data_IF_261363141625
#
_entry.id   IF_261363141625
#
_cell.length_a   1.000
_cell.length_b   1.000
_cell.length_c   1.000
_cell.angle_alpha   90.00
_cell.angle_beta   90.00
_cell.angle_gamma   90.00
#
_symmetry.space_group_name_H-M   'P 1'
#
loop_
_entity.id
_entity.type
_entity.pdbx_description
1 polymer ?
#
# COMPACT_ATOMS: atom_id res chain seq x y z
N UNK A 1 58.37 61.18 26.82
CA UNK A 1 58.55 59.73 26.73
C UNK A 1 57.42 59.09 26.64
N UNK A 2 56.30 59.11 25.50
CA UNK A 2 55.06 59.16 25.44
C UNK A 2 54.98 57.38 24.97
N UNK A 3 54.54 56.17 25.87
CA UNK A 3 53.87 55.16 25.61
C UNK A 3 52.88 54.49 24.62
N UNK A 4 53.24 54.16 23.48
CA UNK A 4 51.75 54.41 22.80
C UNK A 4 51.11 53.05 23.02
N UNK A 5 49.74 52.90 23.86
CA UNK A 5 49.23 51.21 23.56
C UNK A 5 48.19 51.07 22.03
N UNK A 6 49.03 49.84 21.46
CA UNK A 6 48.47 49.83 20.35
C UNK A 6 47.73 48.21 20.93
N UNK A 7 45.78 48.89 20.56
CA UNK A 7 44.82 47.90 20.95
C UNK A 7 44.93 47.29 19.62
N UNK A 8 45.14 45.64 19.48
CA UNK A 8 44.89 44.54 18.93
C UNK A 8 43.17 44.39 19.35
N UNK A 9 42.62 44.60 18.02
CA UNK A 9 41.36 44.25 18.20
C UNK A 9 41.46 42.84 17.29
N UNK A 10 41.36 41.79 17.99
CA UNK A 10 41.08 40.12 17.50
C UNK A 10 39.49 40.21 16.70
N UNK A 11 39.58 40.32 15.57
CA UNK A 11 38.12 39.92 14.79
C UNK A 11 37.61 38.57 14.82
N UNK A 12 37.19 37.78 15.43
CA UNK A 12 36.47 36.51 16.45
C UNK A 12 35.30 36.78 14.93
N UNK A 13 35.38 35.98 13.98
CA UNK A 13 34.92 35.54 12.59
C UNK A 13 33.68 34.02 13.33
N UNK A 14 32.37 35.12 13.31
CA UNK A 14 31.95 33.21 13.67
C UNK A 14 32.22 32.37 12.94
N UNK A 15 32.96 30.70 13.07
CA UNK A 15 33.06 29.83 12.01
C UNK A 15 31.12 29.44 11.61
N UNK A 16 30.42 29.42 10.63
CA UNK A 16 29.77 29.36 10.31
C UNK A 16 29.42 27.39 10.27
N UNK A 17 29.38 26.43 11.31
CA UNK A 17 29.27 25.41 11.05
C UNK A 17 28.67 24.96 10.40
N UNK A 18 28.71 24.69 9.38
CA UNK A 18 27.94 24.10 8.23
C UNK A 18 27.60 22.21 8.53
N UNK A 19 26.76 21.96 9.35
CA UNK A 19 26.28 21.23 9.32
C UNK A 19 25.82 20.56 8.01
N UNK A 20 26.81 19.48 7.25
CA UNK A 20 26.57 18.70 6.55
C UNK A 20 25.77 17.70 7.02
N UNK A 21 24.49 17.64 7.14
CA UNK A 21 23.34 16.52 7.30
C UNK A 21 24.06 15.40 6.44
N UNK A 22 24.82 15.06 7.07
CA UNK A 22 25.07 13.17 6.47
C UNK A 22 23.36 12.54 6.28
N UNK A 23 23.27 12.39 5.02
CA UNK A 23 21.77 11.53 4.76
C UNK A 23 22.23 10.56 5.52
N UNK A 24 21.66 10.46 6.53
CA UNK A 24 21.54 9.18 7.49
C UNK A 24 20.83 8.29 6.01
N UNK A 25 21.02 7.30 5.16
CA UNK A 25 20.51 6.61 4.74
C UNK A 25 19.91 5.99 6.15
N UNK A 26 19.04 6.11 6.85
CA UNK A 26 18.41 5.11 7.30
C UNK A 26 17.72 3.99 7.19
N UNK A 27 18.03 2.47 7.45
CA UNK A 27 17.59 1.79 6.56
C UNK A 27 16.09 1.88 6.71
N UNK A 28 14.97 1.93 5.12
CA UNK A 28 13.60 2.16 5.13
C UNK A 28 12.97 0.91 6.19
N UNK A 29 12.38 1.05 7.03
CA UNK A 29 11.80 0.17 7.52
C UNK A 29 11.07 -1.03 7.09
N UNK A 30 10.58 -0.61 5.64
CA UNK A 30 10.09 -1.79 4.65
C UNK A 30 11.52 -2.52 4.09
N UNK A 31 12.63 -2.59 4.44
CA UNK A 31 13.67 -3.14 4.06
C UNK A 31 13.94 -4.48 4.31
N UNK A 32 13.08 -4.51 6.31
CA UNK A 32 13.37 -5.84 6.68
C UNK A 32 12.56 -6.43 6.10
N UNK A 33 11.24 -6.17 5.82
CA UNK A 33 9.82 -6.72 4.71
C UNK A 33 10.82 -8.03 3.16
N UNK A 34 11.90 -6.66 2.42
CA UNK A 34 12.03 -7.39 1.45
C UNK A 34 13.42 -8.57 1.49
N UNK A 35 13.61 -8.79 2.55
CA UNK A 35 14.79 -9.76 2.78
C UNK A 35 13.67 -11.42 3.34
N UNK A 36 12.34 -10.94 3.16
CA UNK A 36 11.66 -12.17 3.58
C UNK A 36 10.55 -12.14 1.80
N UNK A 37 9.81 -11.38 2.23
CA UNK A 37 8.91 -11.10 0.32
C UNK A 37 9.65 -10.30 -0.14
N UNK A 38 10.55 -10.18 -1.54
CA UNK A 38 10.91 -9.34 -2.63
C UNK A 38 9.77 -8.97 -3.04
N UNK A 39 10.28 -7.45 -3.85
CA UNK A 39 9.49 -6.70 -4.81
C UNK A 39 9.05 -7.68 -5.72
N UNK A 40 9.83 -8.46 -6.59
CA UNK A 40 9.30 -9.14 -7.77
C UNK A 40 8.64 -10.46 -7.05
N UNK A 41 8.54 -10.93 -5.63
CA UNK A 41 7.59 -12.10 -5.29
C UNK A 41 6.27 -11.40 -5.30
N UNK A 42 6.49 -10.31 -4.97
CA UNK A 42 5.12 -9.92 -4.65
C UNK A 42 4.41 -9.21 -5.89
N UNK A 43 4.98 -8.95 -6.99
CA UNK A 43 4.51 -8.80 -8.24
C UNK A 43 3.82 -10.04 -8.95
N UNK A 44 4.51 -11.31 -8.81
CA UNK A 44 4.04 -12.51 -9.01
C UNK A 44 2.92 -12.86 -8.40
N UNK A 45 2.62 -12.56 -6.78
CA UNK A 45 1.81 -12.67 -6.52
C UNK A 45 0.50 -11.87 -6.89
N UNK A 46 1.16 -10.90 -6.94
CA UNK A 46 -0.29 -9.73 -7.65
C UNK A 46 -0.69 -10.48 -8.82
N UNK A 47 0.18 -10.94 -10.00
CA UNK A 47 -0.20 -11.61 -11.21
C UNK A 47 -1.08 -12.74 -11.37
N UNK A 48 -0.72 -13.77 -10.01
CA UNK A 48 -1.53 -14.97 -9.73
C UNK A 48 -3.01 -14.15 -9.27
N UNK A 49 -3.48 -13.41 -8.45
CA UNK A 49 -4.21 -12.47 -7.93
C UNK A 49 -5.26 -12.69 -9.06
N UNK A 50 -4.60 -11.71 -9.92
CA UNK A 50 -5.06 -10.96 -10.95
C UNK A 50 -5.47 -11.85 -11.82
N UNK A 51 -5.34 -12.98 -12.26
CA UNK A 51 -5.46 -14.03 -13.25
C UNK A 51 -6.61 -14.63 -12.71
N UNK A 52 -6.68 -14.89 -10.95
CA UNK A 52 -7.50 -15.58 -10.60
C UNK A 52 -9.12 -14.88 -10.48
N UNK A 53 -8.72 -13.69 -10.57
CA UNK A 53 -9.92 -12.50 -9.60
C UNK A 53 -10.76 -12.39 -11.77
N UNK A 54 -10.07 -12.41 -12.28
CA UNK A 54 -10.33 -12.36 -13.70
C UNK A 54 -11.73 -13.54 -14.56
N UNK A 55 -10.65 -14.82 -14.34
CA UNK A 55 -11.21 -16.00 -14.26
C UNK A 55 -12.88 -16.04 -13.76
N UNK A 56 -13.26 -15.64 -12.35
CA UNK A 56 -13.66 -15.79 -11.39
C UNK A 56 -15.06 -14.52 -11.28
N UNK A 57 -14.75 -13.33 -10.86
CA UNK A 57 -14.80 -12.20 -10.82
C UNK A 57 -16.41 -11.49 -12.08
N UNK A 58 -17.29 -10.97 -11.74
CA UNK A 58 -17.97 -10.25 -12.72
C UNK A 58 -17.26 -8.74 -12.76
N UNK A 59 -16.97 -8.59 -14.03
CA UNK A 59 -15.88 -6.95 -14.07
C UNK A 59 -16.77 -5.83 -14.66
N UNK A 60 -16.35 -4.81 -14.27
CA UNK A 60 -16.73 -3.84 -15.03
C UNK A 60 -16.36 -3.39 -16.32
N UNK A 61 -16.41 -3.69 -17.27
CA UNK A 61 -15.64 -3.06 -19.00
C UNK A 61 -16.06 -1.78 -19.54
N UNK A 62 -16.07 -0.84 -18.33
CA UNK A 62 -17.03 0.67 -18.79
C UNK A 62 -15.25 0.94 -18.97
N UNK A 63 -15.26 1.74 -20.23
CA UNK A 63 -13.65 2.07 -20.22
C UNK A 63 -13.28 3.33 -19.37
N UNK A 64 -14.68 4.22 -19.89
CA UNK A 64 -15.15 5.77 -19.11
C UNK A 64 -14.55 5.21 -17.32
N UNK A 65 -15.30 4.64 -16.74
CA UNK A 65 -15.27 4.24 -15.36
C UNK A 65 -13.47 3.66 -15.37
N UNK A 66 -13.07 3.35 -15.75
CA UNK A 66 -11.76 2.88 -16.00
C UNK A 66 -10.65 4.08 -15.97
N UNK A 67 -10.85 4.75 -16.74
CA UNK A 67 -10.01 5.92 -17.37
C UNK A 67 -9.90 7.27 -15.87
N UNK A 68 -10.92 6.83 -15.85
CA UNK A 68 -11.67 7.99 -14.20
C UNK A 68 -11.29 7.32 -13.09
N UNK A 69 -11.30 6.19 -12.59
CA UNK A 69 -10.47 5.08 -11.80
C UNK A 69 -8.74 5.57 -11.46
N UNK A 70 -8.38 4.95 -12.67
CA UNK A 70 -6.59 5.49 -13.09
C UNK A 70 -6.42 6.74 -12.42
N UNK A 71 -6.81 7.55 -13.68
CA UNK A 71 -6.52 9.02 -13.26
C UNK A 71 -6.99 9.35 -11.72
N UNK A 72 -7.72 9.07 -11.19
CA UNK A 72 -8.06 9.42 -9.84
C UNK A 72 -6.58 8.41 -9.14
N UNK A 73 -6.35 7.68 -9.16
CA UNK A 73 -5.48 6.53 -8.34
C UNK A 73 -3.99 7.55 -9.07
N UNK A 74 -3.80 7.51 -9.85
CA UNK A 74 -2.27 7.72 -10.08
C UNK A 74 -2.21 9.78 -9.22
N UNK A 75 -3.38 10.13 -9.49
CA UNK A 75 -3.27 11.64 -9.22
C UNK A 75 -3.34 11.51 -7.53
N UNK A 76 -3.55 10.52 -6.79
CA UNK A 76 -3.85 10.54 -5.27
C UNK A 76 -2.64 9.90 -4.95
N UNK A 77 -1.84 9.06 -5.71
CA UNK A 77 -0.75 8.38 -5.33
C UNK A 77 0.64 9.24 -5.59
N UNK A 78 0.67 10.56 -5.57
CA UNK A 78 1.03 12.00 -6.04
C UNK A 78 1.59 12.24 -4.75
N UNK A 79 0.65 12.05 -4.62
CA UNK A 79 0.77 12.79 -2.76
C UNK A 79 0.91 12.06 -1.96
N UNK A 80 0.72 10.77 -1.91
CA UNK A 80 0.93 9.25 -1.10
C UNK A 80 2.47 9.12 -0.82
N UNK A 81 2.96 7.63 -0.25
CA UNK A 81 4.33 7.52 -0.15
C UNK A 81 4.41 6.59 -0.66
N UNK A 82 3.60 6.23 -1.87
CA UNK A 82 3.69 5.05 -2.81
C UNK A 82 4.90 5.06 -3.74
N UNK A 83 5.59 4.22 -3.39
CA UNK A 83 6.96 4.01 -4.35
C UNK A 83 7.39 4.00 -5.21
N UNK A 84 6.73 2.37 -5.75
CA UNK A 84 6.16 1.92 -7.04
C UNK A 84 4.46 2.56 -7.63
N UNK A 85 4.63 2.81 -8.47
CA UNK A 85 3.48 3.28 -9.20
C UNK A 85 2.59 2.47 -10.33
N UNK A 86 3.87 1.25 -10.46
CA UNK A 86 2.81 0.18 -11.35
C UNK A 86 1.59 -0.62 -10.68
N UNK A 87 0.55 0.34 -11.13
CA UNK A 87 -0.78 -0.11 -10.68
C UNK A 87 -1.70 -0.87 -11.66
N UNK A 88 -2.12 -2.16 -11.64
CA UNK A 88 -3.02 -2.56 -11.94
C UNK A 88 -4.61 -2.38 -11.21
N UNK A 89 -6.01 -1.92 -11.61
CA UNK A 89 -6.59 -1.60 -10.95
C UNK A 89 -7.77 -2.48 -12.01
N UNK A 90 -8.73 -3.34 -10.73
CA UNK A 90 -9.36 -3.70 -11.21
C UNK A 90 -11.12 -3.19 -10.41
N UNK A 91 -11.78 -3.32 -12.08
CA UNK A 91 -13.44 -3.02 -10.93
C UNK A 91 -14.36 -4.04 -11.44
N UNK A 92 -14.66 -4.19 -9.83
CA UNK A 92 -15.48 -5.64 -9.76
C UNK A 92 -16.64 -4.97 -9.74
N UNK A 93 -17.82 -5.89 -10.46
CA UNK A 93 -18.83 -5.44 -10.63
C UNK A 93 -20.25 -6.17 -9.64
N UNK A 94 -20.04 -5.62 -8.01
CA UNK A 94 -20.01 -5.78 -6.88
C UNK A 94 -20.74 -4.87 -6.21
N UNK A 95 -22.20 -4.79 -5.56
CA UNK A 95 -22.72 -4.02 -5.28
C UNK A 95 -22.10 -3.43 -3.56
N UNK A 96 -21.29 -4.17 -3.16
CA UNK A 96 -20.84 -4.17 -1.53
C UNK A 96 -19.94 -2.68 -1.67
N UNK A 97 -19.89 -1.70 -0.92
CA UNK A 97 -19.20 -0.63 -0.59
C UNK A 97 -17.72 -1.01 -0.40
N UNK A 98 -16.80 -1.66 -1.75
CA UNK A 98 -15.85 -1.69 -0.90
C UNK A 98 -14.46 -1.33 -2.12
N UNK A 99 -13.30 -1.45 -1.21
CA UNK A 99 -11.99 -1.90 -2.33
C UNK A 99 -10.92 -2.04 -1.49
N UNK A 100 -10.00 -2.68 -2.80
CA UNK A 100 -8.71 -3.36 -1.76
C UNK A 100 -7.58 -3.21 -2.41
N UNK A 101 -6.60 -3.18 -1.45
CA UNK A 101 -5.37 -3.11 -1.82
C UNK A 101 -4.66 -4.84 -1.93
N UNK A 102 -4.10 -5.30 -2.66
CA UNK A 102 -3.72 -6.47 -3.25
C UNK A 102 -2.16 -6.46 -3.37
N UNK A 103 -0.86 -7.37 -3.13
CA UNK A 103 -0.01 -7.44 -3.82
C UNK A 103 0.41 -6.98 -5.11
N UNK A 104 2.02 -6.59 -5.44
CA UNK A 104 2.11 -6.08 -6.75
C UNK A 104 1.49 -5.30 -7.23
N UNK A 105 0.84 -4.10 -6.28
CA UNK A 105 0.49 -3.29 -6.76
C UNK A 105 -1.03 -3.14 -7.47
N UNK A 106 -1.72 -4.36 -7.09
CA UNK A 106 -3.42 -4.16 -7.66
C UNK A 106 -4.36 -3.74 -6.34
N UNK A 107 -5.17 -2.69 -7.33
CA UNK A 107 -6.13 -2.49 -6.51
C UNK A 107 -7.61 -2.71 -7.01
N UNK A 108 -8.42 -2.87 -6.27
CA UNK A 108 -9.60 -3.38 -6.36
C UNK A 108 -10.93 -2.47 -5.94
N UNK A 109 -11.62 -1.92 -6.95
CA UNK A 109 -12.43 -1.34 -6.33
C UNK A 109 -14.03 -2.16 -7.07
N UNK A 110 -15.08 -2.34 -5.75
CA UNK A 110 -16.26 -2.94 -6.03
C UNK A 110 -17.67 -1.70 -6.82
N UNK A 111 -18.20 -2.01 -8.11
CA UNK A 111 -19.09 -0.94 -8.14
C UNK A 111 -20.11 -0.56 -7.29
N UNK A 112 -20.32 -0.85 -6.29
CA UNK A 112 -20.93 -0.61 -4.75
C UNK A 112 -20.37 0.57 -4.18
N UNK A 113 -19.12 1.20 -4.80
CA UNK A 113 -17.96 2.23 -4.31
C UNK A 113 -18.18 3.24 -4.93
N UNK A 114 -18.58 3.04 -6.49
CA UNK A 114 -19.56 4.19 -6.97
C UNK A 114 -20.66 4.40 -7.01
N UNK A 115 -21.37 3.44 -6.32
CA UNK A 115 -23.25 3.38 -6.66
C UNK A 115 -22.98 4.24 -4.71
N UNK A 116 -22.34 4.48 -4.06
CA UNK A 116 -23.05 5.06 -2.77
C UNK A 116 -21.92 5.81 -2.30
N UNK A 117 -20.80 6.32 -3.02
CA UNK A 117 -20.24 7.97 -2.76
C UNK A 117 -21.04 8.78 -3.01
N UNK A 118 -20.82 9.63 -2.10
CA UNK A 118 -21.70 10.64 -2.78
C UNK A 118 -21.06 11.85 -3.30
N UNK A 119 -19.61 12.14 -3.51
CA UNK A 119 -18.50 12.62 -3.93
C UNK A 119 -17.45 12.11 -4.20
N UNK A 120 -16.61 12.75 -5.29
CA UNK A 120 -14.99 12.14 -5.60
C UNK A 120 -14.42 12.69 -4.28
N UNK A 121 -14.33 13.09 -3.30
CA UNK A 121 -13.61 12.99 -2.30
C UNK A 121 -14.22 11.80 -1.31
N UNK A 122 -15.24 11.38 -1.25
CA UNK A 122 -15.20 9.92 -0.27
C UNK A 122 -15.36 8.90 -0.84
N UNK A 123 -15.03 9.24 -2.37
CA UNK A 123 -14.46 7.40 -3.35
C UNK A 123 -12.66 7.81 -2.77
N UNK A 124 -12.16 9.20 -3.02
CA UNK A 124 -10.73 9.62 -2.69
C UNK A 124 -10.13 8.91 -1.53
N UNK A 125 -10.97 9.57 0.01
CA UNK A 125 -10.75 8.97 0.89
C UNK A 125 -10.77 6.84 1.23
N UNK A 126 -11.49 6.39 0.91
CA UNK A 126 -11.20 5.07 0.73
C UNK A 126 -10.19 4.75 -0.28
N UNK A 127 -9.65 5.64 -1.33
CA UNK A 127 -8.92 4.84 -2.48
C UNK A 127 -7.37 5.29 -1.82
N UNK A 128 -7.10 6.40 -1.24
CA UNK A 128 -5.69 6.91 -0.59
C UNK A 128 -5.62 6.16 0.82
N UNK A 129 -7.02 5.29 1.16
CA UNK A 129 -6.81 4.49 2.74
C UNK A 129 -6.27 2.70 1.64
N UNK A 130 -6.51 2.96 0.98
CA UNK A 130 -6.01 1.70 -0.12
C UNK A 130 -4.63 1.83 -0.45
N UNK A 131 -4.10 3.35 -1.15
CA UNK A 131 -2.83 3.70 -1.60
C UNK A 131 -1.71 3.37 -0.51
N UNK A 132 -2.52 3.60 1.12
CA UNK A 132 -1.59 3.49 2.44
C UNK A 132 -0.92 2.06 2.44
N UNK A 133 -2.28 1.36 2.29
CA UNK A 133 -1.95 -0.36 2.41
C UNK A 133 -0.62 -0.70 1.57
N UNK A 134 -0.51 -0.39 0.29
CA UNK A 134 0.71 -0.53 -0.49
C UNK A 134 1.30 -0.38 -0.10
N UNK A 135 1.73 1.37 0.10
CA UNK A 135 2.58 2.02 0.80
C UNK A 135 3.20 1.22 1.62
N UNK A 136 3.03 0.82 2.65
CA UNK A 136 3.50 0.48 3.80
C UNK A 136 3.44 -1.19 3.67
N UNK A 137 3.68 -1.83 2.47
CA UNK A 137 3.27 -2.84 2.27
C UNK A 137 2.35 -4.32 2.82
N UNK A 138 1.69 -3.39 3.73
CA UNK A 138 0.81 -4.49 4.92
C UNK A 138 0.53 -5.96 4.28
N UNK A 139 0.57 -6.18 3.52
CA UNK A 139 0.38 -7.50 2.41
C UNK A 139 1.63 -8.25 2.80
N UNK A 140 3.06 -8.27 2.43
CA UNK A 140 4.06 -8.13 3.47
C UNK A 140 4.48 -8.12 4.32
N UNK A 141 3.86 -7.56 5.26
CA UNK A 141 4.48 -7.49 6.68
C UNK A 141 3.51 -8.42 7.32
N UNK A 142 2.43 -8.47 6.80
CA UNK A 142 1.14 -9.43 7.39
C UNK A 142 1.60 -11.04 7.44
N UNK A 143 2.50 -11.18 5.97
CA UNK A 143 3.21 -12.91 5.84
C UNK A 143 4.31 -13.03 6.61
N UNK A 144 4.77 -12.10 6.82
CA UNK A 144 6.00 -11.98 7.89
C UNK A 144 5.20 -12.71 9.10
N UNK A 145 4.00 -11.74 9.83
CA UNK A 145 3.62 -12.28 11.12
C UNK A 145 3.14 -13.88 10.86
N UNK A 146 2.67 -14.28 10.15
CA UNK A 146 2.45 -15.21 10.24
C UNK A 146 3.42 -16.39 10.17
N UNK A 147 4.66 -16.05 9.84
CA UNK A 147 5.67 -17.01 9.96
C UNK A 147 5.71 -18.09 8.76
N UNK A 148 4.95 -17.99 7.92
CA UNK A 148 5.00 -18.61 6.91
C UNK A 148 5.64 -18.11 5.60
N UNK A 149 6.67 -17.90 5.69
CA UNK A 149 7.55 -17.57 4.13
C UNK A 149 7.69 -18.01 3.08
N UNK A 150 7.27 -19.19 3.06
CA UNK A 150 7.03 -19.71 1.55
C UNK A 150 6.22 -19.21 0.36
N UNK A 151 7.04 -19.49 -0.44
CA UNK A 151 6.06 -18.50 -1.96
C UNK A 151 4.62 -19.07 -2.00
N UNK A 152 5.32 -20.68 -1.66
CA UNK A 152 3.87 -21.73 -2.18
C UNK A 152 2.67 -21.09 -1.28
N UNK A 153 2.78 -21.14 0.04
CA UNK A 153 1.97 -20.43 1.00
C UNK A 153 1.87 -19.47 0.24
N UNK A 154 1.97 -18.42 0.40
CA UNK A 154 1.65 -17.37 0.00
C UNK A 154 1.20 -17.23 -1.17
N UNK A 155 1.53 -18.06 -2.64
CA UNK A 155 0.34 -18.42 -3.68
C UNK A 155 -1.25 -18.96 -3.25
N UNK A 156 -1.14 -19.83 -2.52
CA UNK A 156 -2.11 -20.51 -1.68
C UNK A 156 -2.77 -19.86 -1.02
N UNK A 157 -2.39 -18.55 -0.51
CA UNK A 157 -3.61 -17.01 0.65
C UNK A 157 -3.97 -16.21 -0.32
N UNK A 158 -2.94 -16.24 -1.19
CA UNK A 158 -3.17 -15.23 -2.47
C UNK A 158 -4.64 -15.64 -3.14
N UNK A 159 -4.54 -16.86 -3.61
CA UNK A 159 -5.62 -17.12 -4.20
C UNK A 159 -6.80 -17.47 -3.21
N UNK A 160 -7.10 -17.81 -2.23
CA UNK A 160 -8.18 -17.77 -1.30
C UNK A 160 -8.43 -16.72 -0.66
N UNK A 161 -7.62 -15.45 -1.16
CA UNK A 161 -8.28 -14.28 -0.74
C UNK A 161 -9.05 -13.75 -2.13
N UNK A 162 -8.38 -13.91 -3.39
CA UNK A 162 -9.13 -13.84 -4.32
C UNK A 162 -10.72 -14.59 -4.35
N UNK A 163 -10.58 -15.79 -4.44
CA UNK A 163 -12.04 -16.40 -4.23
C UNK A 163 -12.92 -15.74 -3.26
N UNK A 164 -12.32 -15.77 -1.90
CA UNK A 164 -13.52 -14.94 -0.86
C UNK A 164 -13.92 -13.98 -1.26
N UNK A 165 -12.96 -12.91 -2.29
CA UNK A 165 -13.47 -11.55 -2.33
C UNK A 165 -14.53 -11.41 -3.58
N UNK A 166 -14.36 -12.71 -4.28
CA UNK A 166 -14.78 -13.34 -5.98
C UNK A 166 -16.51 -13.71 -4.99
N UNK A 167 -16.58 -14.73 -4.19
CA UNK A 167 -17.41 -15.46 -3.61
C UNK A 167 -18.23 -14.13 -3.00
N UNK A 168 -17.90 -13.61 -2.43
CA UNK A 168 -18.87 -12.55 -1.67
C UNK A 168 -19.58 -13.00 -0.55
N UNK A 169 -19.13 -13.81 0.00
CA UNK A 169 -19.55 -15.29 0.70
C UNK A 169 -18.22 -15.30 1.64
N UNK A 170 -18.89 -14.92 3.48
CA UNK A 170 -18.09 -14.43 4.09
C UNK A 170 -18.13 -16.46 5.42
N UNK A 171 -19.51 -16.98 4.95
CA UNK A 171 -19.12 -18.46 4.83
C UNK A 171 -18.28 -19.40 4.11
N UNK A 172 -18.07 -19.21 2.50
CA UNK A 172 -17.30 -19.98 1.96
C UNK A 172 -15.49 -19.42 2.59
N UNK A 173 -15.38 -18.51 3.21
CA UNK A 173 -13.94 -17.95 3.89
C UNK A 173 -13.87 -19.31 5.76
N UNK A 174 -15.45 -19.45 5.95
CA UNK A 174 -15.01 -20.28 7.36
C UNK A 174 -14.45 -21.53 6.76
N UNK A 175 -14.60 -22.22 5.58
CA UNK A 175 -14.35 -23.67 5.64
C UNK A 175 -12.73 -24.31 5.12
N UNK A 176 -11.67 -24.57 5.74
CA UNK A 176 -10.51 -24.79 5.63
C UNK A 176 -9.35 -23.30 5.54
N UNK A 177 -8.22 -23.68 4.65
CA UNK A 177 -7.43 -22.53 4.39
C UNK A 177 -7.74 -21.29 4.24
N UNK A 178 -8.48 -21.24 3.76
CA UNK A 178 -9.65 -19.80 3.51
C UNK A 178 -10.00 -18.87 4.95
N UNK A 179 -11.07 -19.76 5.88
CA UNK A 179 -10.49 -19.29 6.93
C UNK A 179 -9.69 -18.36 7.91
N UNK A 180 -7.93 -18.99 7.73
CA UNK A 180 -6.82 -18.62 8.01
C UNK A 180 -6.17 -17.30 7.21
N UNK A 181 -6.35 -17.53 5.84
CA UNK A 181 -6.62 -16.35 4.82
C UNK A 181 -7.43 -15.28 5.30
N UNK A 182 -8.66 -15.59 5.79
CA UNK A 182 -9.13 -14.06 6.13
C UNK A 182 -9.19 -13.49 7.41
N UNK A 183 -8.63 -14.26 8.65
CA UNK A 183 -8.03 -13.88 9.64
C UNK A 183 -6.72 -13.27 9.66
N UNK A 184 -6.03 -13.90 8.66
CA UNK A 184 -4.03 -13.01 8.02
C UNK A 184 -4.60 -11.47 7.61
N UNK A 185 -5.58 -11.48 6.67
CA UNK A 185 -6.12 -10.50 5.67
C UNK A 185 -6.96 -9.02 6.59
N UNK A 186 -7.69 -9.73 7.43
CA UNK A 186 -7.92 -8.64 8.53
C UNK A 186 -6.46 -8.20 8.86
N UNK A 187 -6.00 -7.20 8.29
CA UNK A 187 -5.09 -6.32 8.92
C UNK A 187 -4.89 -6.21 10.23
N UNK A 188 -4.12 -5.77 10.79
CA UNK A 188 -4.04 -6.18 12.72
C UNK A 188 -4.55 -4.33 12.74
N UNK A 189 -5.13 -4.30 13.68
CA UNK A 189 -5.82 -3.07 13.93
C UNK A 189 -4.90 -1.90 13.93
N UNK A 190 -2.95 -2.43 13.76
CA UNK A 190 -2.21 -1.97 13.70
C UNK A 190 -2.15 -1.16 12.63
N UNK A 191 -2.11 -2.26 11.55
CA UNK A 191 -2.30 -1.84 9.96
C UNK A 191 -3.05 -0.95 9.43
N UNK A 192 -4.21 -1.12 9.89
CA UNK A 192 -5.39 -0.43 9.71
C UNK A 192 -5.45 0.93 10.06
N UNK A 193 -4.66 1.29 11.04
CA UNK A 193 -4.23 2.50 12.15
C UNK A 193 -3.36 3.41 11.10
N UNK A 194 -2.40 2.60 10.26
CA UNK A 194 -1.55 3.13 10.09
C UNK A 194 -2.00 3.52 8.64
N UNK A 195 -3.12 3.21 7.43
CA UNK A 195 -3.42 3.22 6.75
C UNK A 195 -4.26 4.67 6.88
N UNK A 196 -5.39 4.80 7.73
CA UNK A 196 -5.57 6.13 8.38
C UNK A 196 -5.48 6.86 8.37
N UNK A 197 -3.67 6.89 8.81
CA UNK A 197 -3.07 8.13 9.17
C UNK A 197 -2.10 8.38 8.19
N UNK A 198 -2.04 7.56 6.68
CA UNK A 198 -1.16 7.71 5.69
C UNK A 198 -2.38 7.95 4.34
N UNK A 199 -3.73 7.58 4.21
CA UNK A 199 -4.28 7.67 3.62
C UNK A 199 -5.22 8.78 3.71
#
# INVERSE_FOLDING_TARGET
MILRWILVIALIAPSALFSQGKDLNLPDLGDRVSGVISLEQEKLLGQSFVEQVYAQAPLINDPLIQEYTELLIYRLSEKSQVKNRDFTIILIDEKSLNAFAAPGGVIGVNGGLFLNAGNEAQLSSVLSHELAHLSQRHFARNVLRGRDTNLASSLVMVSAIALAIVANNPTAMMAGPAALAQQQLRYSRIFEREADRFG
#
